data_IF_653801223544
#
_entry.id   IF_653801223544
#
_cell.length_a   1.000
_cell.length_b   1.000
_cell.length_c   1.000
_cell.angle_alpha   90.00
_cell.angle_beta   90.00
_cell.angle_gamma   90.00
#
_symmetry.space_group_name_H-M   'P 1'
#
loop_
_entity.id
_entity.type
_entity.pdbx_description
1 polymer ?
#
# COMPACT_ATOMS: atom_id res chain seq x y z
N UNK A 1 30.39 -31.85 -48.02
CA UNK A 1 29.89 -31.13 -46.89
C UNK A 1 28.80 -30.45 -47.07
N UNK A 2 27.32 -31.11 -47.00
CA UNK A 2 26.29 -30.44 -47.36
C UNK A 2 25.44 -29.20 -45.79
N UNK A 3 25.08 -28.64 -46.00
CA UNK A 3 24.68 -27.50 -44.84
C UNK A 3 23.62 -28.06 -44.68
N UNK A 4 23.49 -28.24 -43.21
CA UNK A 4 22.55 -28.54 -41.99
C UNK A 4 21.71 -27.29 -41.93
N UNK A 5 20.58 -27.32 -42.39
CA UNK A 5 19.73 -26.26 -41.88
C UNK A 5 18.64 -26.61 -40.81
N UNK A 6 18.79 -26.23 -39.73
CA UNK A 6 18.44 -26.39 -38.81
C UNK A 6 18.14 -24.95 -37.95
N UNK A 7 16.99 -24.28 -38.22
CA UNK A 7 16.60 -23.07 -37.35
C UNK A 7 14.91 -23.19 -36.86
N UNK A 8 14.35 -24.17 -36.54
CA UNK A 8 13.31 -24.54 -35.91
C UNK A 8 12.31 -22.45 -35.26
N UNK A 9 11.67 -22.03 -36.10
CA UNK A 9 11.50 -21.20 -35.07
C UNK A 9 10.89 -21.49 -33.73
N UNK A 10 11.15 -20.82 -32.68
CA UNK A 10 10.77 -20.85 -31.35
C UNK A 10 9.51 -20.37 -31.31
N UNK A 11 8.83 -20.97 -31.02
CA UNK A 11 6.88 -20.93 -30.52
C UNK A 11 6.57 -20.28 -29.58
N UNK A 12 6.46 -18.76 -29.76
CA UNK A 12 5.76 -17.95 -28.93
C UNK A 12 4.93 -18.50 -28.31
N UNK A 13 4.89 -18.37 -26.82
CA UNK A 13 3.84 -18.77 -26.29
C UNK A 13 2.33 -18.37 -26.73
N UNK A 14 1.79 -18.55 -27.25
CA UNK A 14 0.06 -18.28 -27.83
C UNK A 14 -0.40 -17.05 -26.84
N UNK A 15 -0.82 -16.28 -26.76
CA UNK A 15 -1.44 -15.21 -26.02
C UNK A 15 -2.68 -15.82 -26.01
N UNK A 16 -3.97 -16.19 -24.93
CA UNK A 16 -5.56 -16.14 -25.01
C UNK A 16 -5.33 -14.89 -25.75
N UNK A 17 -6.46 -14.98 -26.42
CA UNK A 17 -7.51 -13.57 -27.27
C UNK A 17 -7.77 -12.64 -25.86
N UNK A 18 -8.09 -12.02 -26.25
CA UNK A 18 -8.65 -10.99 -25.06
C UNK A 18 -10.46 -11.56 -24.85
N UNK A 19 -10.81 -11.36 -26.19
CA UNK A 19 -12.52 -11.50 -26.22
C UNK A 19 -12.82 -13.32 -26.26
N UNK A 20 -11.80 -13.93 -25.62
CA UNK A 20 -12.00 -15.63 -25.71
C UNK A 20 -13.32 -15.11 -24.91
N UNK A 21 -14.00 -15.87 -25.47
CA UNK A 21 -15.92 -16.36 -25.06
C UNK A 21 -16.88 -15.59 -25.24
N UNK A 22 -16.16 -14.47 -25.92
CA UNK A 22 -17.27 -13.31 -26.42
C UNK A 22 -17.21 -13.26 -28.24
N UNK A 23 -16.75 -14.25 -28.66
CA UNK A 23 -16.68 -14.53 -30.41
C UNK A 23 -17.84 -14.89 -30.98
N UNK A 24 -18.22 -15.59 -30.53
CA UNK A 24 -19.33 -16.23 -31.08
C UNK A 24 -20.76 -15.71 -31.18
N UNK A 25 -21.10 -15.71 -30.14
CA UNK A 25 -22.51 -15.05 -29.52
C UNK A 25 -22.65 -14.04 -29.09
N UNK A 26 -24.28 -12.87 -29.57
CA UNK A 26 -24.44 -11.55 -28.77
C UNK A 26 -25.01 -10.98 -29.92
N UNK A 27 -26.53 -10.06 -29.32
CA UNK A 27 -27.28 -8.93 -30.19
C UNK A 27 -26.50 -7.95 -30.25
N UNK A 28 -25.31 -7.31 -29.96
CA UNK A 28 -24.64 -6.43 -30.31
C UNK A 28 -22.81 -6.61 -29.81
N UNK A 29 -22.40 -5.72 -30.68
CA UNK A 29 -20.64 -5.94 -30.65
C UNK A 29 -20.23 -4.13 -29.99
N UNK A 30 -19.45 -4.97 -29.19
CA UNK A 30 -18.76 -3.65 -28.76
C UNK A 30 -17.34 -3.88 -29.32
N UNK A 31 -16.73 -2.63 -29.62
CA UNK A 31 -15.10 -2.74 -30.55
C UNK A 31 -14.36 -1.53 -29.22
N UNK A 32 -13.53 -2.37 -28.89
CA UNK A 32 -12.13 -1.87 -28.23
C UNK A 32 -11.61 -0.83 -28.94
N UNK A 33 -10.44 -0.08 -28.63
CA UNK A 33 -9.85 1.38 -29.04
C UNK A 33 -8.48 1.49 -28.05
N UNK A 34 -7.32 1.33 -28.65
CA UNK A 34 -6.71 1.38 -30.15
C UNK A 34 -7.29 -0.33 -30.82
N UNK A 35 -7.36 -1.19 -30.09
CA UNK A 35 -6.90 -2.60 -30.84
C UNK A 35 -8.08 -2.83 -31.94
N UNK A 36 -8.80 -2.50 -32.15
CA UNK A 36 -10.25 -2.58 -32.53
C UNK A 36 -10.75 -4.04 -32.23
N UNK A 37 -10.65 -4.67 -31.11
CA UNK A 37 -11.11 -6.01 -30.77
C UNK A 37 -12.68 -5.80 -30.90
N UNK A 38 -13.31 -6.85 -31.37
CA UNK A 38 -14.61 -6.97 -31.65
C UNK A 38 -14.93 -8.21 -30.21
N UNK A 39 -16.10 -7.73 -29.78
CA UNK A 39 -16.52 -8.53 -28.19
C UNK A 39 -18.40 -8.61 -28.53
N UNK A 40 -18.63 -9.71 -28.85
CA UNK A 40 -20.05 -10.48 -29.55
C UNK A 40 -20.71 -10.36 -27.96
N UNK A 41 -21.48 -9.53 -27.36
CA UNK A 41 -22.46 -9.40 -26.00
C UNK A 41 -24.21 -9.23 -26.52
N UNK A 42 -25.06 -9.60 -25.36
CA UNK A 42 -26.18 -9.34 -25.03
C UNK A 42 -25.81 -7.77 -24.53
N UNK A 43 -26.68 -6.97 -25.26
CA UNK A 43 -27.53 -6.18 -24.48
C UNK A 43 -27.99 -6.10 -23.08
N UNK A 44 -28.71 -6.81 -23.08
CA UNK A 44 -29.14 -6.99 -21.41
C UNK A 44 -28.40 -7.30 -20.54
N UNK A 45 -27.75 -7.79 -20.34
CA UNK A 45 -26.44 -7.67 -19.27
C UNK A 45 -26.03 -6.57 -19.46
N UNK A 46 -25.44 -5.85 -19.75
CA UNK A 46 -24.82 -4.24 -20.15
C UNK A 46 -25.64 -3.46 -19.41
N UNK A 47 -27.04 -3.62 -20.45
CA UNK A 47 -27.96 -2.29 -19.41
C UNK A 47 -28.14 -2.73 -18.22
N UNK A 48 -28.36 -3.92 -17.64
CA UNK A 48 -28.61 -4.53 -16.28
C UNK A 48 -27.51 -3.72 -15.17
N UNK A 49 -26.07 -4.25 -15.72
CA UNK A 49 -25.14 -3.93 -14.77
C UNK A 49 -24.93 -2.38 -14.80
N UNK A 50 -25.62 -1.34 -15.98
CA UNK A 50 -24.80 -0.25 -15.95
C UNK A 50 -25.98 0.67 -16.39
N UNK A 51 -26.39 1.80 -15.59
CA UNK A 51 -27.33 2.51 -15.77
C UNK A 51 -26.63 3.76 -17.70
N UNK A 52 -25.48 3.81 -17.69
CA UNK A 52 -24.83 3.96 -18.66
C UNK A 52 -25.21 3.33 -19.98
N UNK A 53 -24.59 2.06 -19.98
CA UNK A 53 -25.36 1.32 -21.06
C UNK A 53 -26.60 1.71 -21.50
N UNK A 54 -27.61 1.36 -20.32
CA UNK A 54 -28.51 1.21 -20.16
C UNK A 54 -29.01 2.57 -21.49
N UNK A 55 -28.60 3.63 -20.93
CA UNK A 55 -29.33 5.51 -21.83
C UNK A 55 -28.48 5.21 -22.90
N UNK A 56 -27.43 4.66 -23.16
CA UNK A 56 -26.91 4.97 -24.57
C UNK A 56 -27.82 4.09 -25.45
N UNK A 57 -27.98 2.43 -24.67
CA UNK A 57 -28.20 1.39 -25.71
C UNK A 57 -30.17 1.70 -26.16
N UNK A 58 -30.43 2.09 -24.86
CA UNK A 58 -31.93 2.48 -25.47
C UNK A 58 -32.49 3.88 -25.99
N UNK A 59 -31.76 4.43 -26.21
CA UNK A 59 -31.65 6.20 -26.86
C UNK A 59 -31.27 5.82 -28.54
N UNK A 60 -29.99 4.66 -28.98
CA UNK A 60 -29.43 4.59 -30.03
C UNK A 60 -30.86 4.00 -31.00
N UNK A 61 -30.66 4.43 -32.15
CA UNK A 61 -31.48 3.86 -33.02
C UNK A 61 -30.73 3.27 -34.23
N UNK A 62 -29.33 3.33 -34.07
CA UNK A 62 -28.02 2.78 -35.00
C UNK A 62 -27.73 1.62 -34.57
N UNK A 63 -26.69 1.30 -35.82
CA UNK A 63 -26.48 -0.12 -36.14
C UNK A 63 -25.73 -0.81 -34.35
N UNK A 64 -25.99 -2.12 -34.38
CA UNK A 64 -25.53 -2.91 -33.25
C UNK A 64 -24.26 -2.97 -32.82
N UNK A 65 -23.47 -1.99 -33.10
CA UNK A 65 -22.30 -1.66 -32.57
C UNK A 65 -22.15 -0.76 -31.94
N UNK A 66 -20.63 -0.52 -30.72
CA UNK A 66 -20.49 0.74 -30.06
C UNK A 66 -18.84 0.38 -30.33
N UNK A 67 -18.20 1.62 -30.16
CA UNK A 67 -16.50 1.95 -30.07
C UNK A 67 -16.58 1.98 -28.75
N UNK A 68 -15.65 1.91 -27.72
CA UNK A 68 -15.12 2.04 -26.51
C UNK A 68 -14.21 2.82 -26.47
N UNK A 69 -13.68 3.43 -25.79
CA UNK A 69 -11.95 4.23 -26.20
C UNK A 69 -11.36 3.21 -25.16
N UNK A 70 -11.55 2.37 -24.19
CA UNK A 70 -11.18 1.38 -23.45
C UNK A 70 -10.35 -0.17 -24.38
N UNK A 71 -9.16 -0.47 -23.82
CA UNK A 71 -8.58 -1.37 -24.34
C UNK A 71 -9.23 -2.81 -24.79
N UNK A 72 -9.18 -3.27 -25.59
CA UNK A 72 -9.20 -4.81 -25.13
C UNK A 72 -9.35 -5.77 -24.15
N UNK A 73 -7.61 -5.24 -23.45
CA UNK A 73 -7.80 -6.42 -22.20
C UNK A 73 -8.86 -5.54 -20.70
N UNK A 74 -9.14 -4.56 -20.81
CA UNK A 74 -9.67 -3.38 -19.78
C UNK A 74 -11.41 -4.21 -20.41
N UNK A 75 -11.81 -4.13 -20.92
CA UNK A 75 -12.87 -4.52 -21.88
C UNK A 75 -12.95 -6.21 -21.31
N UNK A 76 -12.50 -6.62 -21.70
CA UNK A 76 -12.73 -7.91 -21.15
C UNK A 76 -12.74 -8.12 -19.82
N UNK A 77 -11.82 -7.35 -19.49
CA UNK A 77 -12.74 -7.49 -17.78
C UNK A 77 -14.03 -7.23 -17.44
N UNK A 78 -14.07 -6.06 -17.72
CA UNK A 78 -15.55 -5.79 -17.53
C UNK A 78 -16.31 -6.30 -17.63
N UNK A 79 -16.61 -7.01 -18.61
CA UNK A 79 -17.05 -7.82 -19.78
C UNK A 79 -17.21 -9.51 -18.60
N UNK A 80 -16.01 -9.98 -18.34
CA UNK A 80 -15.88 -10.75 -16.97
C UNK A 80 -16.54 -10.41 -15.68
N UNK A 81 -16.83 -9.21 -15.13
CA UNK A 81 -17.41 -9.11 -14.08
C UNK A 81 -19.13 -8.95 -14.73
N UNK A 82 -19.41 -8.39 -15.95
CA UNK A 82 -20.97 -7.97 -15.98
C UNK A 82 -21.55 -9.64 -16.57
N UNK A 83 -20.95 -10.21 -16.96
CA UNK A 83 -21.39 -11.59 -17.56
C UNK A 83 -21.64 -12.71 -15.83
N UNK A 84 -22.49 -13.82 -15.85
CA UNK A 84 -22.32 -14.71 -14.80
C UNK A 84 -21.19 -15.69 -15.25
N UNK A 85 -19.96 -15.25 -14.81
CA UNK A 85 -18.62 -15.53 -14.84
C UNK A 85 -17.62 -16.01 -13.49
N UNK A 86 -16.31 -15.88 -13.30
CA UNK A 86 -15.79 -16.04 -12.57
C UNK A 86 -15.09 -14.23 -12.71
N UNK A 87 -15.09 -13.77 -11.36
CA UNK A 87 -14.47 -12.44 -12.04
C UNK A 87 -12.66 -12.57 -12.05
N UNK A 88 -12.26 -11.72 -13.02
CA UNK A 88 -11.05 -11.35 -13.88
C UNK A 88 -9.94 -11.51 -12.75
N UNK A 89 -8.67 -11.83 -12.59
CA UNK A 89 -7.80 -11.97 -12.15
C UNK A 89 -6.56 -10.55 -12.75
N UNK A 90 -6.86 -9.63 -11.85
CA UNK A 90 -6.00 -9.15 -12.20
C UNK A 90 -4.67 -8.77 -11.56
N UNK A 91 -3.73 -8.65 -12.00
CA UNK A 91 -2.16 -9.17 -11.70
C UNK A 91 -1.32 -7.86 -12.07
N UNK A 92 -2.16 -6.73 -12.47
CA UNK A 92 -1.14 -5.48 -13.22
C UNK A 92 -1.66 -4.61 -12.59
N UNK A 93 -1.06 -2.97 -11.99
CA UNK A 93 -1.18 -2.09 -11.79
C UNK A 93 -1.99 -1.01 -12.85
N UNK A 94 -1.53 -1.49 -14.15
CA UNK A 94 -2.06 -1.02 -14.99
C UNK A 94 -3.60 -1.19 -15.68
N UNK A 95 -3.84 -2.20 -15.34
CA UNK A 95 -4.97 -3.01 -15.59
C UNK A 95 -5.91 -2.70 -14.59
N UNK A 96 -5.58 -2.86 -13.68
CA UNK A 96 -6.43 -2.25 -12.32
C UNK A 96 -6.78 -0.84 -12.07
N UNK A 97 -6.00 -0.20 -13.00
CA UNK A 97 -5.90 1.50 -12.70
C UNK A 97 -7.25 1.49 -13.85
N UNK A 98 -7.27 1.03 -15.21
CA UNK A 98 -8.09 1.07 -16.50
C UNK A 98 -9.52 0.69 -15.97
N UNK A 99 -9.67 -0.58 -15.36
CA UNK A 99 -10.85 -1.42 -15.04
C UNK A 99 -11.48 -0.46 -13.96
N UNK A 100 -10.81 -0.15 -12.98
CA UNK A 100 -11.18 1.20 -12.08
C UNK A 100 -12.13 2.47 -12.58
N UNK A 101 -11.26 2.76 -13.67
CA UNK A 101 -11.39 4.32 -14.29
C UNK A 101 -12.47 4.07 -15.39
N UNK A 102 -12.71 2.93 -16.02
CA UNK A 102 -13.75 2.38 -17.10
C UNK A 102 -15.04 2.19 -15.87
N UNK A 103 -14.61 1.17 -14.81
CA UNK A 103 -15.48 1.08 -13.96
C UNK A 103 -16.64 2.42 -13.35
N UNK A 104 -15.88 3.08 -13.07
CA UNK A 104 -16.46 4.61 -12.68
C UNK A 104 -17.20 5.12 -13.63
N UNK A 105 -16.50 5.18 -15.09
CA UNK A 105 -16.82 5.92 -16.14
C UNK A 105 -18.53 5.36 -16.79
N UNK A 106 -18.90 3.70 -16.64
CA UNK A 106 -20.30 3.30 -16.86
C UNK A 106 -20.59 3.02 -15.24
N UNK A 107 -20.37 3.53 -14.32
CA UNK A 107 -21.05 3.40 -13.38
C UNK A 107 -21.35 2.20 -12.51
N UNK A 108 -20.50 1.19 -12.94
CA UNK A 108 -20.10 -0.37 -12.72
C UNK A 108 -19.79 -0.26 -11.22
N UNK A 109 -20.73 0.45 -10.23
CA UNK A 109 -20.85 0.20 -8.91
C UNK A 109 -20.13 -1.27 -7.92
N UNK A 110 -20.51 -2.39 -8.36
CA UNK A 110 -20.00 -3.53 -8.09
C UNK A 110 -18.64 -3.98 -8.24
N UNK A 111 -18.46 -3.81 -8.89
CA UNK A 111 -16.53 -3.78 -9.88
C UNK A 111 -15.79 -2.73 -9.33
N UNK A 112 -16.21 -1.65 -8.78
CA UNK A 112 -15.80 -0.28 -7.97
C UNK A 112 -15.46 -0.82 -6.26
N UNK A 113 -16.27 -1.44 -5.94
CA UNK A 113 -16.59 -2.16 -4.54
C UNK A 113 -15.71 -3.09 -4.21
N UNK A 114 -15.43 -4.03 -5.34
CA UNK A 114 -14.74 -5.24 -5.67
C UNK A 114 -13.07 -4.74 -5.64
N UNK A 115 -13.17 -4.51 -6.37
CA UNK A 115 -11.59 -3.37 -6.50
C UNK A 115 -11.11 -2.67 -5.17
N UNK A 116 -11.81 -1.83 -4.55
CA UNK A 116 -11.78 -1.46 -3.29
C UNK A 116 -11.47 -2.21 -2.61
N UNK A 117 -12.37 -3.10 -2.41
CA UNK A 117 -12.31 -4.63 -1.40
C UNK A 117 -10.86 -5.22 -1.08
N UNK A 118 -10.22 -5.23 -2.77
CA UNK A 118 -8.39 -5.64 -3.20
C UNK A 118 -7.52 -4.76 -2.58
N UNK A 119 -7.84 -3.27 -2.56
CA UNK A 119 -6.75 -2.44 -2.02
C UNK A 119 -6.78 -2.37 -0.86
N UNK A 120 -7.80 -2.91 -0.11
CA UNK A 120 -7.87 -3.10 1.89
C UNK A 120 -7.60 -4.29 2.39
N UNK A 121 -6.84 -5.20 0.79
CA UNK A 121 -7.04 -6.78 1.49
C UNK A 121 -5.67 -7.36 1.91
N UNK A 122 -5.62 -7.89 2.81
CA UNK A 122 -4.53 -8.25 3.47
C UNK A 122 -3.84 -10.05 2.69
N UNK A 123 -4.30 -10.44 1.81
CA UNK A 123 -4.64 -12.21 1.23
C UNK A 123 -3.17 -11.89 0.55
N UNK A 124 -2.54 -13.05 0.62
CA UNK A 124 -1.47 -13.22 -0.27
C UNK A 124 -1.47 -13.18 -1.92
N UNK A 125 -2.51 -13.43 -2.24
CA UNK A 125 -2.92 -13.09 -3.60
C UNK A 125 -2.68 -11.40 -4.12
N UNK A 126 -3.18 -11.14 -3.26
CA UNK A 126 -2.87 -9.60 -3.33
C UNK A 126 -1.83 -8.47 -2.96
N UNK A 127 -0.93 -9.66 -2.53
CA UNK A 127 0.23 -8.88 -2.62
C UNK A 127 1.07 -7.91 -2.87
N UNK A 128 1.10 -8.19 -4.52
CA UNK A 128 1.22 -7.47 -5.49
C UNK A 128 1.00 -5.91 -5.58
N UNK A 129 -0.25 -5.74 -4.49
CA UNK A 129 -0.60 -3.97 -4.60
C UNK A 129 -0.30 -3.70 -3.51
N UNK A 130 0.48 -4.33 -2.30
CA UNK A 130 1.57 -3.67 -1.57
C UNK A 130 2.64 -3.35 -2.00
N UNK A 131 3.70 -3.98 -3.23
CA UNK A 131 5.03 -3.89 -3.41
C UNK A 131 5.01 -2.12 -3.86
N UNK A 132 3.69 -1.37 -4.59
CA UNK A 132 4.15 -0.44 -4.69
C UNK A 132 2.79 0.80 -4.57
N UNK A 133 2.76 0.88 -2.83
CA UNK A 133 1.88 1.58 -1.84
C UNK A 133 1.74 3.17 -2.27
N UNK A 134 2.91 3.91 -3.33
CA UNK A 134 2.52 5.31 -3.78
C UNK A 134 1.62 4.84 -4.93
N UNK A 135 1.85 4.34 -6.01
CA UNK A 135 0.97 3.83 -6.98
C UNK A 135 -0.80 3.75 -6.39
N UNK A 136 -0.76 2.64 -5.60
CA UNK A 136 -2.00 2.56 -4.92
C UNK A 136 -2.49 4.10 -4.47
N UNK A 137 -1.76 4.82 -3.62
CA UNK A 137 -1.79 5.87 -2.96
C UNK A 137 -2.47 6.82 -4.50
N UNK A 138 -1.84 7.40 -5.25
CA UNK A 138 -2.01 7.81 -6.48
C UNK A 138 -3.86 7.69 -6.88
N UNK A 139 -3.81 6.57 -6.82
CA UNK A 139 -4.69 5.87 -7.97
C UNK A 139 -6.13 6.37 -6.40
N UNK A 140 -6.28 5.99 -5.09
CA UNK A 140 -6.55 6.07 -4.43
C UNK A 140 -7.55 7.66 -4.83
N UNK A 141 -6.27 8.73 -4.48
CA UNK A 141 -6.56 10.11 -4.08
C UNK A 141 -6.83 11.02 -5.38
N UNK A 142 -6.88 10.40 -6.77
CA UNK A 142 -7.34 10.31 -8.21
C UNK A 142 -9.23 10.26 -7.75
N UNK A 143 -9.42 9.28 -7.42
CA UNK A 143 -10.69 8.37 -7.24
C UNK A 143 -11.42 8.89 -5.73
N UNK A 144 -10.60 9.22 -5.09
CA UNK A 144 -11.39 10.34 -3.89
C UNK A 144 -11.88 9.14 -2.78
N UNK A 145 -11.41 8.03 -2.80
CA UNK A 145 -11.39 6.64 -2.20
C UNK A 145 -10.52 6.69 -0.27
N UNK A 146 -11.47 7.75 0.02
CA UNK A 146 -10.97 8.29 1.34
C UNK A 146 -9.90 7.02 2.55
N UNK A 147 -10.79 6.28 2.32
CA UNK A 147 -10.56 5.06 3.33
C UNK A 147 -9.11 4.16 2.73
N UNK A 148 -9.40 4.31 1.55
CA UNK A 148 -7.69 3.45 0.48
C UNK A 148 -6.84 4.53 0.70
N UNK A 149 -7.01 6.38 0.91
CA UNK A 149 -5.98 6.75 1.00
C UNK A 149 -5.02 6.83 2.06
N UNK A 150 -5.96 6.40 3.19
CA UNK A 150 -5.46 6.69 4.81
C UNK A 150 -4.44 5.01 4.18
N UNK A 151 -5.16 4.08 4.21
CA UNK A 151 -4.37 2.58 4.40
C UNK A 151 -3.24 3.05 3.17
N UNK A 152 -3.52 3.34 1.90
CA UNK A 152 -2.09 3.43 1.27
C UNK A 152 -0.80 4.33 1.80
N UNK A 153 -1.49 5.15 2.19
CA UNK A 153 -0.22 6.52 2.92
C UNK A 153 0.40 5.32 4.12
N UNK A 154 -0.30 4.93 4.98
CA UNK A 154 0.39 3.95 5.77
C UNK A 154 1.28 2.72 5.12
N UNK A 155 0.65 2.40 4.33
CA UNK A 155 1.74 1.93 3.36
C UNK A 155 3.20 1.88 3.26
N UNK A 156 3.42 3.23 3.03
CA UNK A 156 3.94 3.92 2.72
C UNK A 156 5.67 4.40 3.31
N UNK A 157 5.23 3.99 4.51
CA UNK A 157 6.04 3.88 5.84
C UNK A 157 6.97 2.96 5.83
N UNK A 158 8.40 3.30 6.25
CA UNK A 158 9.34 2.37 5.72
C UNK A 158 10.24 2.43 4.53
N UNK A 159 9.08 2.30 3.51
CA UNK A 159 9.60 2.47 2.14
C UNK A 159 10.12 3.28 1.20
N UNK A 160 9.46 4.36 1.62
CA UNK A 160 9.87 6.11 1.35
C UNK A 160 10.60 6.70 2.14
N UNK A 161 11.77 7.45 1.68
CA UNK A 161 12.13 8.47 2.07
C UNK A 161 11.95 9.45 0.97
N UNK A 162 10.80 10.21 1.66
CA UNK A 162 10.40 11.76 1.11
C UNK A 162 11.79 12.83 0.71
N UNK A 163 12.44 12.71 1.38
CA UNK A 163 13.94 13.71 1.58
C UNK A 163 14.87 13.20 0.52
N UNK A 164 14.33 12.34 -0.16
CA UNK A 164 15.94 11.52 -1.57
C UNK A 164 14.81 12.46 -2.70
N UNK A 165 15.69 12.71 -3.44
CA UNK A 165 15.40 12.99 -4.79
C UNK A 165 14.69 11.71 -6.06
N UNK A 166 15.07 10.77 -5.28
CA UNK A 166 14.44 9.59 -5.88
C UNK A 166 12.56 9.64 -5.87
N UNK A 167 12.25 9.65 -4.43
CA UNK A 167 10.82 9.95 -4.03
C UNK A 167 9.85 11.13 -4.61
N UNK A 168 10.85 12.23 -4.53
CA UNK A 168 10.49 13.28 -4.94
C UNK A 168 10.15 13.16 -6.70
N UNK A 169 11.06 12.51 -7.33
CA UNK A 169 10.44 11.96 -9.05
C UNK A 169 9.60 11.03 -8.87
N UNK A 170 9.46 9.80 -8.28
CA UNK A 170 8.16 8.81 -8.07
C UNK A 170 7.33 9.96 -8.21
N UNK A 171 6.98 10.82 -6.85
CA UNK A 171 5.99 11.44 -6.84
C UNK A 171 5.24 12.67 -7.88
N UNK A 172 6.33 13.18 -8.76
CA UNK A 172 6.19 13.99 -9.49
C UNK A 172 5.62 13.01 -10.77
N UNK A 173 6.07 11.53 -10.80
CA UNK A 173 5.82 10.66 -12.38
C UNK A 173 4.32 10.09 -12.11
N UNK A 174 3.61 10.29 -10.86
CA UNK A 174 2.50 9.58 -10.58
C UNK A 174 1.47 10.67 -10.61
N UNK A 175 1.41 11.96 -10.75
CA UNK A 175 0.47 12.79 -11.09
C UNK A 175 -0.27 13.32 -9.77
N UNK A 176 0.06 12.92 -8.65
CA UNK A 176 -0.66 12.65 -7.51
C UNK A 176 -1.13 14.61 -7.25
N UNK A 177 -2.34 15.23 -6.90
CA UNK A 177 -2.37 16.62 -6.88
C UNK A 177 -1.24 17.16 -5.52
N UNK A 178 -0.90 17.88 -5.41
CA UNK A 178 -0.09 18.91 -4.65
C UNK A 178 -0.20 18.73 -3.22
N UNK A 179 -1.50 19.43 -2.78
CA UNK A 179 -2.34 18.84 -1.82
C UNK A 179 -2.24 17.72 -1.02
N UNK A 180 -2.29 16.31 -1.83
CA UNK A 180 -2.48 15.08 -1.07
C UNK A 180 -1.09 15.07 -1.12
N UNK A 181 0.36 15.02 -2.27
CA UNK A 181 1.63 14.77 -2.15
C UNK A 181 2.01 15.29 -0.47
N UNK A 182 1.81 17.01 -0.25
CA UNK A 182 2.29 17.61 0.77
C UNK A 182 1.43 16.86 2.02
N UNK A 183 0.32 16.33 2.20
CA UNK A 183 -0.19 15.62 3.18
C UNK A 183 0.22 14.64 3.51
N UNK A 184 0.58 14.01 2.37
CA UNK A 184 1.82 12.54 2.75
C UNK A 184 2.81 12.87 3.21
N UNK A 185 3.43 13.53 3.03
CA UNK A 185 5.01 13.80 3.33
C UNK A 185 4.75 14.83 4.43
N UNK A 186 3.94 15.72 4.83
CA UNK A 186 3.71 15.93 6.14
C UNK A 186 3.49 14.77 7.09
N UNK A 187 2.71 14.00 7.06
CA UNK A 187 2.38 12.67 7.59
C UNK A 187 3.81 12.16 8.33
N UNK A 188 4.69 11.61 7.62
CA UNK A 188 6.16 11.40 7.07
C UNK A 188 7.28 12.43 8.19
N UNK A 189 6.87 13.31 8.43
CA UNK A 189 7.80 14.77 8.86
C UNK A 189 6.88 14.90 9.84
N UNK A 190 5.56 15.12 10.20
CA UNK A 190 5.09 14.82 11.82
C UNK A 190 5.57 13.91 12.29
N UNK A 191 5.12 12.61 12.02
CA UNK A 191 5.85 11.25 12.26
C UNK A 191 7.65 10.95 12.83
N UNK A 192 8.51 11.49 12.25
CA UNK A 192 9.65 11.74 12.53
C UNK A 192 9.92 13.10 13.79
N UNK A 193 9.15 13.75 13.47
CA UNK A 193 9.13 15.05 14.22
C UNK A 193 8.48 14.69 15.64
N UNK A 194 7.20 13.61 16.09
CA UNK A 194 6.53 13.38 17.22
C UNK A 194 7.89 11.87 17.45
N UNK A 195 8.42 11.23 17.54
CA UNK A 195 9.48 10.12 17.26
C UNK A 195 10.54 11.14 17.97
N UNK A 196 11.05 12.13 17.66
CA UNK A 196 12.19 12.88 18.04
C UNK A 196 11.77 13.89 18.90
N UNK A 197 11.15 14.29 19.46
CA UNK A 197 10.17 14.78 20.64
C UNK A 197 10.39 14.02 21.64
N UNK A 198 9.80 12.51 21.06
CA UNK A 198 9.50 11.45 22.54
C UNK A 198 10.59 11.62 23.16
N UNK A 199 11.60 10.78 22.18
CA UNK A 199 13.03 10.13 22.03
C UNK A 199 13.99 11.19 22.88
N UNK A 200 13.70 12.32 21.86
CA UNK A 200 15.10 13.40 22.03
C UNK A 200 15.01 14.47 23.34
N UNK A 201 13.84 14.83 23.37
CA UNK A 201 13.61 16.40 23.48
C UNK A 201 13.03 16.06 25.03
N UNK A 202 14.28 17.01 26.25
CA UNK A 202 14.49 16.62 27.05
C UNK A 202 14.30 18.65 27.99
N UNK A 203 13.37 19.22 27.39
CA UNK A 203 12.94 20.46 28.10
C UNK A 203 11.94 20.09 28.84
N UNK A 204 10.82 18.88 28.85
CA UNK A 204 10.57 18.65 30.00
C UNK A 204 11.30 17.39 30.59
N UNK A 205 11.65 18.06 31.99
CA UNK A 205 12.40 16.70 33.09
C UNK A 205 12.50 15.53 32.50
N UNK A 206 13.76 14.45 32.35
CA UNK A 206 13.71 13.79 32.08
C UNK A 206 13.10 12.42 31.97
N UNK A 207 11.66 12.45 32.39
CA UNK A 207 10.40 11.62 32.55
C UNK A 207 9.87 11.24 31.89
N UNK A 208 9.86 11.81 30.38
CA UNK A 208 8.54 11.23 29.49
C UNK A 208 8.84 10.14 28.93
N UNK A 209 9.99 9.56 29.15
CA UNK A 209 9.85 7.72 29.03
C UNK A 209 9.80 7.46 30.44
N UNK A 210 9.09 6.68 30.57
CA UNK A 210 8.73 6.61 32.18
C UNK A 210 9.66 5.56 33.10
N UNK A 211 10.59 6.51 33.17
CA UNK A 211 11.75 5.98 33.85
C UNK A 211 12.38 4.19 33.69
N UNK A 212 12.83 4.48 32.14
CA UNK A 212 13.67 3.20 31.74
C UNK A 212 14.35 2.61 32.44
N UNK A 213 14.14 0.74 32.69
CA UNK A 213 13.74 0.46 33.81
C UNK A 213 15.43 -0.03 34.25
N UNK A 214 16.48 0.45 33.54
CA UNK A 214 18.06 0.30 34.05
C UNK A 214 18.23 1.79 34.61
N UNK A 215 18.36 1.89 35.77
CA UNK A 215 19.79 2.57 35.99
C UNK A 215 20.83 2.46 35.86
N UNK A 216 21.86 3.19 35.27
CA UNK A 216 23.50 2.81 35.60
C UNK A 216 24.00 3.63 36.10
N UNK A 217 24.87 3.41 37.44
CA UNK A 217 25.60 4.32 38.03
C UNK A 217 27.15 4.89 37.56
N UNK A 218 27.22 3.81 36.99
CA UNK A 218 28.89 3.80 36.13
C UNK A 218 28.19 5.09 34.94
N UNK A 219 27.23 4.64 34.24
CA UNK A 219 27.01 5.79 33.02
C UNK A 219 26.92 7.16 33.59
N UNK A 220 25.99 7.09 34.86
CA UNK A 220 26.04 8.32 35.56
C UNK A 220 27.33 9.23 35.77
N UNK A 221 28.12 8.54 36.30
CA UNK A 221 29.31 9.20 36.90
C UNK A 221 30.49 9.40 35.53
N UNK A 222 30.46 8.96 34.62
CA UNK A 222 30.94 9.12 33.54
C UNK A 222 30.66 10.44 32.63
N UNK A 223 29.63 11.33 33.48
CA UNK A 223 28.95 12.36 32.54
C UNK A 223 27.87 12.29 31.91
N UNK A 224 27.20 10.73 31.71
CA UNK A 224 25.86 10.78 30.66
C UNK A 224 24.60 11.42 31.71
N UNK A 225 23.50 11.94 31.19
CA UNK A 225 22.19 11.92 31.23
C UNK A 225 21.12 10.78 31.18
N UNK A 226 21.79 9.77 30.53
CA UNK A 226 21.36 8.60 29.99
C UNK A 226 21.86 7.49 30.02
N UNK A 227 21.58 5.96 30.91
CA UNK A 227 22.72 4.47 30.47
C UNK A 227 22.72 4.72 29.33
N UNK A 228 24.17 3.90 28.82
CA UNK A 228 23.99 3.60 27.45
C UNK A 228 22.94 2.34 27.01
N UNK A 229 22.70 1.62 27.70
CA UNK A 229 20.93 0.86 27.34
C UNK A 229 20.34 1.82 27.11
N UNK A 230 19.65 2.74 27.55
CA UNK A 230 18.98 3.93 27.38
C UNK A 230 18.93 4.22 26.13
N UNK A 231 20.43 5.08 25.97
CA UNK A 231 20.66 5.07 24.59
C UNK A 231 20.71 4.65 23.29
N UNK A 232 20.91 3.30 23.73
CA UNK A 232 21.10 2.22 22.65
C UNK A 232 19.32 2.06 22.26
N UNK A 233 18.31 1.26 23.12
CA UNK A 233 16.34 1.64 22.87
C UNK A 233 16.34 2.85 22.29
N UNK A 234 16.72 4.16 22.35
CA UNK A 234 16.37 4.89 22.02
C UNK A 234 16.69 5.24 20.46
N UNK A 235 17.87 4.72 19.95
CA UNK A 235 18.47 4.51 18.93
C UNK A 235 17.29 3.88 17.67
N UNK A 236 17.13 2.02 18.62
CA UNK A 236 16.83 1.53 17.60
C UNK A 236 15.18 1.61 17.95
N UNK A 237 14.48 2.18 18.80
CA UNK A 237 13.46 2.84 18.37
C UNK A 237 12.75 3.50 17.53
N UNK A 238 13.90 4.61 17.45
CA UNK A 238 13.30 5.53 16.16
C UNK A 238 14.02 4.86 15.03
N UNK A 239 14.86 4.00 14.72
CA UNK A 239 15.24 3.50 13.96
C UNK A 239 13.78 2.33 13.37
N UNK A 240 13.39 2.11 14.13
CA UNK A 240 12.20 0.79 13.92
C UNK A 240 10.36 1.55 13.78
N UNK A 241 10.62 2.46 14.43
CA UNK A 241 9.30 3.23 14.17
C UNK A 241 9.32 4.24 13.30
N UNK A 242 10.30 4.41 12.13
CA UNK A 242 10.52 5.30 10.98
C UNK A 242 10.48 4.14 9.90
N UNK A 243 10.66 2.84 10.35
CA UNK A 243 10.53 1.94 9.30
C UNK A 243 9.35 0.97 9.08
N UNK A 244 8.73 0.67 10.55
CA UNK A 244 7.13 0.26 10.72
C UNK A 244 6.44 1.29 10.96
N UNK A 245 5.07 0.76 10.70
CA UNK A 245 3.81 1.12 11.93
C UNK A 245 3.86 1.07 13.04
N UNK A 246 3.35 1.81 13.55
CA UNK A 246 3.13 1.18 15.63
C UNK A 246 2.54 -0.09 15.71
N UNK A 247 1.59 -1.07 14.99
CA UNK A 247 1.17 -2.04 15.23
C UNK A 247 2.52 -3.17 14.96
N UNK A 248 3.24 -2.59 13.98
CA UNK A 248 4.18 -3.97 13.58
C UNK A 248 5.38 -3.34 14.55
N UNK A 249 5.52 -2.42 14.99
CA UNK A 249 6.56 -2.49 16.04
C UNK A 249 6.78 -2.91 17.45
N UNK A 250 5.86 -3.38 17.78
CA UNK A 250 5.20 -3.92 19.21
C UNK A 250 6.51 -4.51 19.71
N UNK A 251 7.32 -5.41 18.88
CA UNK A 251 8.42 -5.94 19.77
C UNK A 251 9.33 -5.12 19.95
N UNK A 252 9.60 -3.55 20.32
CA UNK A 252 10.04 -2.82 20.82
C UNK A 252 10.03 -2.58 22.64
N UNK A 253 9.02 -3.36 22.62
CA UNK A 253 8.94 -3.51 23.93
C UNK A 253 8.55 -5.09 24.65
N UNK A 254 9.20 -5.75 23.79
CA UNK A 254 9.19 -7.31 24.04
C UNK A 254 10.72 -7.27 25.00
N UNK A 255 10.78 -8.25 26.09
CA UNK A 255 11.82 -9.05 27.08
C UNK A 255 12.54 -8.91 26.27
N UNK A 256 12.51 -10.07 24.90
CA UNK A 256 13.41 -10.74 24.01
C UNK A 256 14.37 -9.44 23.12
N UNK A 257 13.81 -7.97 22.77
CA UNK A 257 14.46 -7.19 22.31
C UNK A 257 15.33 -6.43 23.28
N UNK A 258 15.08 -6.06 24.47
CA UNK A 258 15.73 -5.64 25.59
C UNK A 258 16.87 -6.61 26.06
N UNK A 259 16.79 -7.81 25.85
CA UNK A 259 17.70 -8.90 26.39
C UNK A 259 18.83 -8.91 25.16
N UNK A 260 18.11 -8.74 23.93
CA UNK A 260 18.86 -8.44 23.01
C UNK A 260 20.08 -7.21 22.90
N UNK A 261 19.12 -6.00 23.30
CA UNK A 261 20.30 -4.69 23.52
C UNK A 261 21.21 -5.14 24.56
N UNK A 262 21.09 -5.94 25.81
CA UNK A 262 22.02 -5.84 26.61
C UNK A 262 23.07 -6.71 26.45
N UNK A 263 22.77 -7.48 25.47
CA UNK A 263 24.00 -8.72 24.66
C UNK A 263 24.91 -7.79 23.93
N UNK A 264 24.70 -6.30 23.72
CA UNK A 264 25.35 -6.05 22.69
C UNK A 264 26.13 -4.44 23.41
N UNK A 265 25.41 -3.84 24.90
CA UNK A 265 26.23 -3.31 25.60
C UNK A 265 27.31 -3.17 26.33
N UNK A 266 28.28 -2.12 26.17
CA UNK A 266 29.73 -2.00 26.46
C UNK A 266 29.75 -2.31 27.79
N UNK A 267 28.73 -1.31 28.63
CA UNK A 267 28.83 -0.70 29.90
C UNK A 267 28.22 -2.59 30.69
N UNK A 268 29.28 -3.04 31.60
CA UNK A 268 29.11 -4.41 32.24
C UNK A 268 27.97 -4.16 33.14
N UNK A 269 27.85 -3.12 33.81
CA UNK A 269 26.93 -2.49 34.99
C UNK A 269 25.61 -2.49 34.22
N UNK A 270 24.99 -1.97 33.07
CA UNK A 270 24.33 -1.81 32.17
C UNK A 270 23.44 -3.60 31.70
N UNK A 271 24.46 -4.30 31.80
CA UNK A 271 24.64 -5.53 31.15
C UNK A 271 23.72 -6.73 32.46
N UNK A 272 24.50 -6.28 33.07
CA UNK A 272 24.16 -6.74 34.38
C UNK A 272 22.94 -6.68 34.81
N UNK A 273 22.72 -5.53 34.89
CA UNK A 273 21.39 -4.66 35.66
C UNK A 273 20.07 -5.66 35.74
N UNK A 274 19.24 -5.78 36.77
CA UNK A 274 17.86 -6.76 36.82
C UNK A 274 17.09 -6.10 36.03
N UNK A 275 16.66 -6.78 34.99
CA UNK A 275 15.26 -6.28 34.51
C UNK A 275 14.46 -6.53 35.28
N UNK A 276 13.51 -5.71 35.78
CA UNK A 276 12.68 -5.95 37.01
C UNK A 276 11.11 -5.87 36.28
N UNK A 277 10.92 -7.23 35.88
CA UNK A 277 9.99 -7.75 35.43
C UNK A 277 8.61 -7.06 34.70
N UNK A 278 8.51 -7.13 36.58
CA UNK A 278 6.94 -6.26 36.56
C UNK A 278 6.69 -5.03 36.44
N UNK A 279 8.26 -4.39 36.58
CA UNK A 279 8.17 -2.48 36.55
C UNK A 279 8.64 -2.48 35.10
N UNK A 280 9.01 -3.54 34.19
CA UNK A 280 9.67 -3.57 32.95
C UNK A 280 8.38 -3.79 31.87
N UNK A 281 7.64 -4.57 32.28
CA UNK A 281 5.65 -4.83 31.73
C UNK A 281 5.47 -3.51 32.01
N UNK A 282 5.01 -2.57 32.99
CA UNK A 282 4.25 -1.69 33.67
C UNK A 282 4.68 -0.61 32.38
N UNK A 283 6.12 -0.39 32.61
CA UNK A 283 7.02 0.46 31.54
C UNK A 283 6.67 0.42 30.28
N UNK A 284 6.69 -0.66 29.90
CA UNK A 284 6.10 -1.53 28.44
C UNK A 284 4.95 -0.93 27.87
N UNK A 285 4.04 -1.22 28.53
CA UNK A 285 2.82 -0.92 28.37
C UNK A 285 2.57 0.50 28.68
N UNK A 286 3.02 1.64 29.27
CA UNK A 286 2.93 3.35 29.21
C UNK A 286 3.40 3.13 28.32
N UNK A 287 4.38 3.16 27.77
CA UNK A 287 5.10 3.29 26.55
C UNK A 287 4.45 2.86 24.92
N UNK A 288 3.72 1.81 25.17
CA UNK A 288 2.38 1.54 24.18
C UNK A 288 1.35 2.43 24.16
N UNK A 289 0.87 2.69 25.25
CA UNK A 289 -0.52 3.74 24.95
C UNK A 289 -0.20 4.87 24.51
N UNK A 290 0.86 5.74 25.60
CA UNK A 290 1.65 7.00 24.56
C UNK A 290 1.82 7.11 23.21
N UNK A 291 2.49 5.75 22.84
CA UNK A 291 2.45 6.15 21.14
C UNK A 291 1.44 5.44 20.31
N UNK A 292 0.29 4.99 20.99
CA UNK A 292 -0.69 4.65 20.46
C UNK A 292 -1.86 6.40 20.66
N UNK A 293 -1.57 6.81 21.79
CA UNK A 293 -2.36 7.87 21.82
C UNK A 293 -1.46 9.35 21.15
N UNK A 294 -0.22 9.16 20.95
CA UNK A 294 0.32 10.31 19.14
C UNK A 294 -0.21 9.81 18.28
N UNK A 295 -1.16 8.52 17.82
CA UNK A 295 -1.33 8.13 16.39
C UNK A 295 -0.63 9.08 15.45
N UNK A 296 0.81 8.09 15.77
CA UNK A 296 1.84 8.39 14.52
C UNK A 296 1.20 8.33 13.26
N UNK A 297 0.49 7.64 12.97
CA UNK A 297 0.24 6.89 11.77
C UNK A 297 -1.16 7.37 11.35
N UNK A 298 -1.64 8.40 11.85
CA UNK A 298 -2.68 9.17 11.20
C UNK A 298 -2.33 10.96 11.68
N UNK A 299 -0.84 10.86 11.82
CA UNK A 299 -0.18 12.79 11.49
C UNK A 299 -0.58 13.24 10.40
#
# INVERSE_FOLDING_TARGET
MPAVDTSDPASSPTRIPPNTGFQDAGDFTLISSPEDVEFKVFRLFLMTASPVFQDILTSGSGPPVMKLSEDAETVAALLQYIYPRENPTIKSYVLFEKVLEAARKYELGFITSDLRASMRSESPALTWLRTEPLRIYALAVRHELKEEIAIAAKLTIGKYDFASAKAASELCALNIPSRDAVMLMRMHMARAGALSDLLVNAESNPRYFAGFPVKCDQCKHEGGSASELQKAWMKEAVALLRKEPLDKAHRLFEQEFFLGLKLRCRCARCRDADLYDRAHKVWAEECREKLVELKLDDL
#
